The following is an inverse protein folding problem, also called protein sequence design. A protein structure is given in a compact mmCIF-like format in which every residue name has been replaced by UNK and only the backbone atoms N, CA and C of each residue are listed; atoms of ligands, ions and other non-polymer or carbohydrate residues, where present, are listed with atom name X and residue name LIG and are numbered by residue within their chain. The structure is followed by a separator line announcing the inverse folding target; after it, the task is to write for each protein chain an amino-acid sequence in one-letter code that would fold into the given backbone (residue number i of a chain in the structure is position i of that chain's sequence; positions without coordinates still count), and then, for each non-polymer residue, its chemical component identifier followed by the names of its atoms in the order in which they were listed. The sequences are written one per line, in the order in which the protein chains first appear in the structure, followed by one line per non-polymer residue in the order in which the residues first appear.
data_IF_565325240488
#
_entry.id   IF_565325240488
#
_cell.length_a   1.000
_cell.length_b   1.000
_cell.length_c   1.000
_cell.angle_alpha   90.00
_cell.angle_beta   90.00
_cell.angle_gamma   90.00
#
_symmetry.space_group_name_H-M   'P 1'
#
loop_
_entity.id
_entity.type
_entity.pdbx_description
1 polymer ?
#
# COMPACT_ATOMS: atom_id res chain seq x y z
N UNK A 1 9.84 -13.54 -4.04
CA UNK A 1 9.19 -12.14 -3.59
C UNK A 1 10.71 -10.93 -4.49
N UNK A 2 10.21 -10.63 -5.37
CA UNK A 2 10.97 -9.44 -6.19
C UNK A 2 10.33 -8.06 -5.52
N UNK A 3 9.64 -7.97 -5.72
CA UNK A 3 9.12 -6.07 -5.62
C UNK A 3 8.07 -6.25 -5.18
N UNK A 4 7.46 -5.24 -4.22
CA UNK A 4 6.43 -5.58 -3.68
C UNK A 4 6.28 -3.81 -3.00
N UNK A 5 5.05 -3.41 -3.56
CA UNK A 5 4.46 -1.84 -3.43
C UNK A 5 3.48 -2.04 -1.81
N UNK A 6 4.36 -1.20 -0.76
CA UNK A 6 3.40 -0.51 0.34
C UNK A 6 1.98 0.49 -0.07
N UNK A 7 0.97 0.61 0.51
CA UNK A 7 -0.32 1.80 -0.23
C UNK A 7 -0.55 1.81 1.80
N UNK A 8 -0.20 3.46 1.33
CA UNK A 8 -0.86 4.08 2.65
C UNK A 8 -0.73 5.56 2.35
N UNK A 9 -1.74 6.01 2.21
CA UNK A 9 -2.65 7.33 1.62
C UNK A 9 -3.36 8.43 2.62
N UNK A 10 -3.61 7.48 3.95
CA UNK A 10 -4.14 8.28 4.90
C UNK A 10 -2.92 9.67 5.56
N UNK A 11 -3.25 9.53 6.75
CA UNK A 11 -2.51 10.75 7.67
C UNK A 11 -0.76 10.39 8.12
N UNK A 12 -0.19 10.96 8.45
CA UNK A 12 1.38 11.25 8.24
C UNK A 12 1.22 10.16 9.68
N UNK A 13 0.31 10.05 10.86
CA UNK A 13 0.85 9.03 11.89
C UNK A 13 0.85 8.06 11.62
N UNK A 14 -0.24 7.59 10.60
CA UNK A 14 -0.69 6.35 10.26
C UNK A 14 0.30 5.92 9.03
N UNK A 15 0.64 6.63 8.42
CA UNK A 15 2.09 6.45 7.74
C UNK A 15 3.37 5.82 8.16
N UNK A 16 3.56 6.78 9.28
CA UNK A 16 4.27 6.19 10.09
C UNK A 16 4.41 5.03 11.07
N UNK A 17 3.05 4.61 11.54
CA UNK A 17 2.84 3.34 12.00
C UNK A 17 2.69 2.02 11.03
N UNK A 18 3.49 2.31 9.61
CA UNK A 18 3.17 1.39 8.90
C UNK A 18 4.55 1.13 8.59
N UNK A 19 5.34 2.01 9.01
CA UNK A 19 7.00 1.82 8.91
C UNK A 19 7.76 0.37 9.11
N UNK A 20 7.15 -0.09 10.77
CA UNK A 20 7.53 -1.28 11.29
C UNK A 20 7.32 -2.64 10.39
N UNK A 21 6.52 -2.54 9.32
CA UNK A 21 6.42 -3.85 8.35
C UNK A 21 7.42 -4.06 7.78
N UNK A 22 8.31 -3.05 7.16
CA UNK A 22 9.52 -3.08 6.27
C UNK A 22 10.16 -4.21 7.22
N UNK A 23 10.44 -4.40 8.02
CA UNK A 23 11.13 -5.02 8.54
C UNK A 23 11.20 -6.80 8.57
N UNK A 24 10.42 -7.15 8.68
CA UNK A 24 9.51 -8.76 8.04
C UNK A 24 9.68 -8.50 6.98
N UNK A 25 9.14 -7.59 6.43
CA UNK A 25 9.20 -7.88 4.74
C UNK A 25 10.95 -8.47 4.37
N UNK A 26 11.62 -7.62 4.96
CA UNK A 26 12.78 -7.68 4.75
C UNK A 26 13.60 -9.11 4.84
N UNK A 27 13.10 -9.50 6.38
CA UNK A 27 14.05 -10.21 6.93
C UNK A 27 13.60 -11.91 6.00
N UNK A 28 11.64 -12.29 6.00
CA UNK A 28 11.78 -12.81 4.97
C UNK A 28 12.08 -13.36 3.62
N UNK A 29 12.32 -11.78 2.68
CA UNK A 29 12.90 -11.73 1.66
C UNK A 29 13.89 -10.67 2.01
N UNK A 30 14.92 -11.37 1.90
CA UNK A 30 16.24 -9.95 1.82
C UNK A 30 16.72 -9.30 0.49
N UNK A 31 16.04 -9.81 -0.38
CA UNK A 31 16.74 -9.18 -2.16
C UNK A 31 15.15 -8.72 -2.81
N UNK A 32 14.47 -8.70 -1.56
CA UNK A 32 12.93 -7.58 -2.05
C UNK A 32 13.47 -6.19 -2.40
N UNK A 33 12.99 -5.62 -3.60
CA UNK A 33 12.75 -4.10 -3.48
C UNK A 33 11.37 -4.16 -2.91
N UNK A 34 11.39 -3.10 -2.25
CA UNK A 34 10.12 -2.17 -1.16
C UNK A 34 9.70 -0.82 -1.62
N UNK A 35 8.69 -0.29 -2.15
CA UNK A 35 8.25 0.83 -2.68
C UNK A 35 7.23 1.17 -1.91
N UNK A 36 7.08 2.50 -1.60
CA UNK A 36 5.75 2.83 -1.07
C UNK A 36 5.04 3.97 -1.71
N UNK A 37 3.97 3.76 -1.90
CA UNK A 37 3.09 4.48 -2.30
C UNK A 37 2.20 5.26 -1.51
N UNK A 38 3.03 6.85 -1.26
CA UNK A 38 2.03 7.90 -0.61
C UNK A 38 1.89 9.02 -0.79
N UNK A 39 0.73 9.79 0.06
CA UNK A 39 0.78 11.04 -0.35
C UNK A 39 2.10 12.31 0.29
N UNK A 40 2.47 13.26 -0.81
CA UNK A 40 3.14 13.84 -0.76
C UNK A 40 3.61 14.51 0.40
N UNK A 41 2.78 14.69 1.33
CA UNK A 41 3.28 15.50 2.80
C UNK A 41 4.00 14.54 3.54
N UNK A 42 4.04 12.97 3.23
CA UNK A 42 4.07 12.33 3.72
C UNK A 42 5.42 11.79 3.42
N UNK A 43 6.25 12.39 2.38
CA UNK A 43 7.76 11.70 1.62
C UNK A 43 8.85 12.04 2.80
N UNK A 44 8.67 12.96 3.16
CA UNK A 44 9.62 13.36 3.97
C UNK A 44 10.25 12.42 5.47
N UNK A 45 9.31 11.74 5.90
CA UNK A 45 9.64 10.63 6.52
C UNK A 45 9.39 9.17 6.06
N UNK A 46 8.91 9.21 4.83
CA UNK A 46 9.84 7.56 4.46
C UNK A 46 11.34 7.83 4.00
N UNK A 47 11.39 8.98 3.08
CA UNK A 47 12.94 8.93 2.82
C UNK A 47 14.01 8.74 3.76
N UNK A 48 13.89 8.38 5.39
CA UNK A 48 14.60 8.14 6.22
C UNK A 48 14.65 6.60 6.21
N UNK A 49 13.46 5.90 5.73
CA UNK A 49 13.81 4.49 5.81
C UNK A 49 14.76 3.98 4.97
N UNK A 50 15.55 3.38 4.98
CA UNK A 50 16.79 3.20 4.68
C UNK A 50 16.02 1.61 3.52
N UNK A 51 15.59 0.98 3.82
CA UNK A 51 15.04 -0.47 3.04
C UNK A 51 13.93 0.43 1.99
N UNK A 52 13.19 1.43 1.54
CA UNK A 52 12.28 1.66 0.87
C UNK A 52 12.81 2.54 -0.26
N UNK A 53 12.93 1.92 -1.47
CA UNK A 53 13.59 2.18 -2.75
C UNK A 53 12.94 3.64 -3.07
N UNK A 54 12.11 3.06 -4.20
CA UNK A 54 11.07 4.46 -4.46
C UNK A 54 9.80 4.80 -3.19
N UNK A 55 9.69 6.34 -3.94
CA UNK A 55 8.59 6.61 -2.99
C UNK A 55 7.36 7.26 -3.86
N UNK A 56 6.36 6.94 -4.29
CA UNK A 56 5.74 6.79 -5.43
C UNK A 56 4.52 8.45 -4.69
N UNK A 57 4.13 9.09 -5.97
CA UNK A 57 3.67 10.21 -5.27
C UNK A 57 1.72 10.06 -5.26
N UNK A 58 0.58 9.92 -4.60
CA UNK A 58 -0.43 9.83 -4.63
C UNK A 58 -0.75 11.40 -4.50
N UNK A 59 -1.47 11.85 -5.31
CA UNK A 59 -2.19 12.87 -5.25
C UNK A 59 -3.29 13.00 -5.98
N UNK A 60 -4.65 12.78 -5.22
CA UNK A 60 -5.82 12.22 -5.74
C UNK A 60 -6.42 14.07 -6.16
N UNK A 61 -6.19 14.61 -5.69
CA UNK A 61 -6.57 16.15 -5.74
C UNK A 61 -5.96 16.99 -6.50
N UNK A 62 -4.71 16.55 -7.07
CA UNK A 62 -4.18 17.43 -8.74
C UNK A 62 -3.99 16.18 -9.67
N UNK A 63 -2.48 15.54 -9.73
CA UNK A 63 -2.78 14.99 -10.99
C UNK A 63 -3.07 13.37 -11.28
N UNK A 64 -3.59 13.06 -9.97
CA UNK A 64 -4.61 11.57 -10.19
C UNK A 64 -5.47 12.08 -9.93
N UNK A 65 -6.37 13.19 -10.01
CA UNK A 65 -7.40 13.16 -10.10
C UNK A 65 -8.23 12.86 -11.65
N UNK A 66 -9.64 12.25 -11.04
CA UNK A 66 -10.69 12.21 -11.69
C UNK A 66 -10.05 10.94 -13.03
N UNK A 67 -11.41 10.46 -14.02
CA UNK A 67 -10.45 9.42 -14.88
C UNK A 67 -9.24 9.62 -15.26
N UNK A 68 -8.76 10.65 -15.54
CA UNK A 68 -7.49 10.82 -16.86
C UNK A 68 -6.46 10.18 -15.33
N UNK A 69 -6.46 11.17 -14.32
CA UNK A 69 -5.87 10.41 -13.32
C UNK A 69 -5.49 9.32 -12.64
N UNK A 70 -6.60 8.94 -12.43
CA UNK A 70 -6.56 7.10 -12.66
C UNK A 70 -5.92 6.65 -13.09
N UNK A 71 -5.99 6.50 -14.42
CA UNK A 71 -5.16 5.91 -15.64
C UNK A 71 -3.76 7.03 -15.26
N UNK A 72 -3.54 7.62 -15.15
CA UNK A 72 -1.80 7.81 -14.38
C UNK A 72 -1.71 7.20 -13.83
N UNK A 73 -2.18 7.11 -12.42
CA UNK A 73 -1.93 6.06 -11.51
C UNK A 73 -2.02 4.59 -11.94
N UNK A 74 -2.52 4.17 -12.85
CA UNK A 74 -2.32 2.95 -13.02
C UNK A 74 -1.49 2.69 -13.87
N UNK A 75 -1.13 3.29 -14.75
CA UNK A 75 0.51 3.35 -16.06
C UNK A 75 1.39 3.85 -14.94
N UNK A 76 1.39 4.49 -13.81
CA UNK A 76 2.52 4.43 -12.83
C UNK A 76 2.90 3.27 -12.32
N UNK A 77 1.36 2.71 -11.76
CA UNK A 77 2.20 0.85 -11.14
C UNK A 77 2.31 0.38 -12.14
N UNK A 78 1.97 0.14 -13.39
CA UNK A 78 1.85 -0.85 -14.69
C UNK A 78 3.58 -1.29 -14.76
N UNK A 79 4.34 0.12 -14.62
CA UNK A 79 5.38 0.50 -15.13
C UNK A 79 6.03 -0.29 -13.90
N UNK A 80 6.17 -0.52 -13.02
CA UNK A 80 7.22 -0.97 -12.00
C UNK A 80 7.08 -2.34 -11.71
N UNK A 81 6.57 -3.10 -12.01
CA UNK A 81 6.04 -4.47 -12.17
C UNK A 81 5.95 -5.09 -11.10
N UNK A 82 5.34 -4.51 -9.99
CA UNK A 82 5.31 -5.20 -8.68
C UNK A 82 4.30 -7.11 -8.67
N UNK A 83 5.10 -7.68 -7.84
CA UNK A 83 4.79 -8.98 -7.95
C UNK A 83 3.15 -8.86 -6.63
N UNK A 84 3.53 -8.23 -5.52
CA UNK A 84 2.29 -7.66 -4.55
C UNK A 84 2.40 -6.47 -4.09
N UNK A 85 1.02 -6.00 -3.90
CA UNK A 85 1.15 -4.84 -3.12
C UNK A 85 0.21 -5.21 -2.09
N UNK A 86 0.79 -4.41 -0.91
CA UNK A 86 -0.36 -4.26 0.42
C UNK A 86 -1.07 -2.90 0.49
N UNK A 87 -2.41 -2.62 0.73
CA UNK A 87 -3.48 -1.82 1.17
C UNK A 87 -3.22 -1.75 2.82
N UNK A 88 -2.79 -1.08 3.30
CA UNK A 88 -2.97 -0.25 4.94
C UNK A 88 -3.93 0.24 5.09
N UNK A 89 -4.69 0.90 4.17
CA UNK A 89 -5.86 1.77 3.97
C UNK A 89 -6.52 1.68 2.66
N UNK A 90 -7.49 0.81 2.52
CA UNK A 90 -8.08 0.25 1.65
C UNK A 90 -8.99 1.66 1.08
N UNK A 91 -9.25 1.97 0.04
CA UNK A 91 -10.18 2.84 -0.91
C UNK A 91 -10.29 2.43 -2.18
N UNK A 92 -11.34 2.35 -2.94
CA UNK A 92 -12.17 1.90 -4.09
C UNK A 92 -10.92 2.41 -5.11
N UNK A 93 -10.57 3.70 -5.11
CA UNK A 93 -9.53 4.18 -6.04
C UNK A 93 -8.48 3.57 -6.15
N UNK A 94 -7.72 3.25 -5.03
CA UNK A 94 -6.72 2.53 -5.01
C UNK A 94 -6.74 1.00 -5.47
N UNK A 95 -7.91 0.28 -4.54
CA UNK A 95 -7.90 -1.34 -5.18
C UNK A 95 -8.18 -1.41 -6.68
N UNK A 96 -9.04 -0.50 -7.42
CA UNK A 96 -9.79 -0.57 -8.67
C UNK A 96 -7.69 0.04 -9.24
N UNK A 97 -7.36 0.49 -9.21
CA UNK A 97 -5.98 0.94 -9.71
C UNK A 97 -4.49 -0.22 -9.48
N UNK A 98 -4.62 -0.96 -8.68
CA UNK A 98 -3.80 -1.99 -8.62
C UNK A 98 -4.52 -3.41 -9.72
N UNK A 99 -5.50 -3.17 -8.90
CA UNK A 99 -6.27 -4.63 -10.46
C UNK A 99 -6.27 -4.39 -11.48
N UNK A 100 -6.58 -2.70 -12.01
CA UNK A 100 -5.93 -2.54 -13.32
C UNK A 100 -4.70 -2.61 -13.94
N UNK A 101 -3.73 -2.44 -12.81
CA UNK A 101 -2.29 -2.31 -13.06
C UNK A 101 -2.09 -3.78 -13.07
N UNK A 102 -2.65 -4.65 -12.98
CA UNK A 102 -2.21 -6.03 -12.67
C UNK A 102 -1.09 -6.78 -12.18
N UNK A 103 -1.35 -5.72 -10.94
CA UNK A 103 -0.46 -6.55 -10.18
C UNK A 103 -0.67 -7.96 -9.18
N UNK A 104 -0.64 -9.15 -9.42
CA UNK A 104 -0.57 -10.22 -9.46
C UNK A 104 -1.48 -10.33 -8.00
N UNK A 105 -0.83 -9.92 -6.81
CA UNK A 105 -1.21 -10.20 -5.40
C UNK A 105 -1.54 -8.66 -4.66
N UNK A 106 -2.94 -8.41 -4.20
CA UNK A 106 -2.69 -7.75 -3.74
C UNK A 106 -4.01 -7.89 -2.32
N UNK A 107 -3.09 -7.76 -0.95
CA UNK A 107 -3.36 -7.92 -0.22
C UNK A 107 -3.90 -6.82 1.01
N UNK A 108 -5.41 -6.95 1.45
CA UNK A 108 -6.03 -5.68 1.86
C UNK A 108 -7.30 -6.15 2.68
N UNK A 109 -7.54 -5.31 3.93
CA UNK A 109 -8.44 -5.59 4.55
C UNK A 109 -9.50 -5.70 3.74
N UNK A 110 -10.32 -7.05 4.09
CA UNK A 110 -11.82 -7.39 3.70
C UNK A 110 -13.15 -6.57 3.59
N UNK A 111 -12.88 -5.72 5.26
CA UNK A 111 -14.45 -4.98 5.51
C UNK A 111 -15.40 -3.76 4.20
N UNK A 112 -14.39 -4.19 2.78
CA UNK A 112 -15.10 -3.02 2.16
C UNK A 112 -15.38 -3.64 0.87
N UNK A 113 -16.43 -3.18 0.61
CA UNK A 113 -17.96 -3.97 -0.42
C UNK A 113 -16.99 -4.24 -2.06
N UNK A 114 -15.64 -3.41 -1.79
CA UNK A 114 -14.80 -3.79 -3.10
C UNK A 114 -13.77 -4.58 -3.00
N UNK A 115 -13.53 -5.39 -1.65
CA UNK A 115 -12.60 -6.29 -1.49
C UNK A 115 -12.29 -7.91 -2.44
N UNK A 116 -13.51 -7.73 -3.19
CA UNK A 116 -13.13 -8.72 -4.28
C UNK A 116 -12.58 -8.19 -5.14
N UNK A 117 -12.04 -7.13 -5.07
CA UNK A 117 -10.76 -6.70 -6.25
C UNK A 117 -9.57 -7.22 -5.57
N UNK A 118 -9.44 -7.49 -4.15
CA UNK A 118 -8.15 -8.26 -3.72
C UNK A 118 -8.09 -9.53 -3.99
N UNK A 119 -6.68 -10.07 -3.52
CA UNK A 119 -6.29 -11.65 -4.17
C UNK A 119 -6.43 -12.12 -2.66
N UNK A 120 -5.57 -11.50 -1.35
CA UNK A 120 -5.86 -11.95 -0.56
C UNK A 120 -6.45 -11.71 0.32
N UNK A 121 -7.31 -11.35 0.60
CA UNK A 121 -8.28 -10.39 1.86
C UNK A 121 -7.87 -10.79 3.22
N UNK A 122 -7.80 -9.98 3.68
CA UNK A 122 -7.20 -10.05 5.60
C UNK A 122 -8.31 -9.53 6.43
N UNK A 123 -9.21 -10.58 6.80
CA UNK A 123 -10.56 -9.96 8.08
C UNK A 123 -9.84 -9.16 8.96
N UNK A 124 -10.00 -7.80 9.08
CA UNK A 124 -9.70 -7.45 10.77
C UNK A 124 -11.14 -6.81 10.82
N UNK A 125 -11.43 -6.25 12.53
CA UNK A 125 -12.24 -5.79 13.23
C UNK A 125 -11.55 -4.24 13.75
N UNK A 126 -11.44 -3.14 13.05
CA UNK A 126 -11.04 -2.15 13.97
C UNK A 126 -12.04 -1.44 14.80
N UNK A 127 -13.50 -1.88 14.16
CA UNK A 127 -14.38 -1.45 15.01
C UNK A 127 -14.36 -1.50 16.70
N UNK A 128 -13.84 -2.31 16.94
CA UNK A 128 -13.73 -2.86 18.48
C UNK A 128 -12.17 -2.84 19.29
N UNK A 129 -11.23 -1.66 18.49
CA UNK A 129 -10.11 -1.44 19.11
C UNK A 129 -9.40 -2.17 19.67
N UNK A 130 -9.35 -3.90 19.77
CA UNK A 130 -8.60 -4.77 20.15
C UNK A 130 -6.97 -4.78 20.64
N UNK A 131 -6.91 -4.10 18.72
CA UNK A 131 -5.25 -4.43 18.35
C UNK A 131 -4.63 -2.86 18.53
N UNK A 132 -3.73 -2.78 18.97
CA UNK A 132 -3.02 -1.32 18.32
C UNK A 132 -2.39 -1.10 16.81
N UNK A 133 -2.40 -0.33 16.15
CA UNK A 133 -2.49 0.31 14.64
C UNK A 133 -1.10 -0.14 13.92
N UNK A 134 0.05 -0.79 14.66
CA UNK A 134 0.98 -1.28 14.18
C UNK A 134 0.68 -3.27 14.10
N UNK A 135 0.05 -3.58 14.96
CA UNK A 135 -0.72 -4.64 15.14
C UNK A 135 -1.26 -5.32 13.73
N UNK A 136 -2.22 -4.14 13.61
CA UNK A 136 -3.17 -4.32 12.84
C UNK A 136 -2.52 -4.80 11.03
N UNK A 137 -1.60 -3.61 10.99
CA UNK A 137 -0.41 -3.30 10.00
C UNK A 137 0.03 -4.97 9.77
N UNK A 138 0.75 -5.18 10.57
CA UNK A 138 1.58 -6.54 10.86
C UNK A 138 0.60 -7.47 10.38
N UNK A 139 -0.69 -7.64 10.92
CA UNK A 139 -1.63 -8.90 10.53
C UNK A 139 -1.64 -9.14 8.95
N UNK A 140 -1.69 -7.96 8.23
CA UNK A 140 -1.91 -8.01 6.69
C UNK A 140 -0.61 -8.67 6.30
N UNK A 141 0.64 -9.09 6.44
CA UNK A 141 1.80 -10.02 6.43
C UNK A 141 1.67 -11.10 6.80
N UNK A 142 0.71 -11.71 7.54
CA UNK A 142 0.27 -12.96 7.69
C UNK A 142 -1.02 -13.52 6.33
#
# INVERSE_FOLDING_TARGET
MRKILLVRTDRIGDTLLTVPVVKPIKERWPDCKIDFLARTYTHPILKNVKEIGQILNYDPEGVHRGIRGHQLLVTEIQQQDYEAAILFYPRFGLTSALWRARVPRRIGTSHRWYSFLLTDPVHQSRRECLKHEVEYNLDLLE
#
